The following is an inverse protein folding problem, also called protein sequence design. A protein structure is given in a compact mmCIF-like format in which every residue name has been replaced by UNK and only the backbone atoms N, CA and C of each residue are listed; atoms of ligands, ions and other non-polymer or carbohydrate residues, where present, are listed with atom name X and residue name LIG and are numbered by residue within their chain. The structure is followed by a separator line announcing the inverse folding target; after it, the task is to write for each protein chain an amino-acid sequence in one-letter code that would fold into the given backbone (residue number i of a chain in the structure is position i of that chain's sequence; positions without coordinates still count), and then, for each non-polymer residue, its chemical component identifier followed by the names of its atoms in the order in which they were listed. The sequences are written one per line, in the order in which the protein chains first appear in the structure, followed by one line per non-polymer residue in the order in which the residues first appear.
data_IF_851595593272
#
_entry.id   IF_851595593272
#
_cell.length_a   1.000
_cell.length_b   1.000
_cell.length_c   1.000
_cell.angle_alpha   90.00
_cell.angle_beta   90.00
_cell.angle_gamma   90.00
#
_symmetry.space_group_name_H-M   'P 1'
#
loop_
_entity.id
_entity.type
_entity.pdbx_description
1 polymer ?
#
# COMPACT_ATOMS: atom_id res chain seq x y z
N UNK A 1 -47.70 -6.01 -17.43
CA UNK A 1 -47.42 -4.40 -17.38
C UNK A 1 -46.09 -5.26 -18.22
N UNK A 2 -45.58 -4.25 -19.33
CA UNK A 2 -44.20 -4.22 -19.78
C UNK A 2 -43.84 -3.65 -18.31
N UNK A 3 -42.32 -4.54 -18.07
CA UNK A 3 -41.72 -3.90 -17.51
C UNK A 3 -40.78 -2.75 -17.79
N UNK A 4 -40.69 -1.85 -17.48
CA UNK A 4 -40.04 -0.50 -18.06
C UNK A 4 -38.73 -0.82 -17.58
N UNK A 5 -37.47 -0.77 -18.26
CA UNK A 5 -36.00 -0.81 -17.68
C UNK A 5 -35.84 0.20 -17.61
N UNK A 6 -35.15 0.83 -16.51
CA UNK A 6 -34.39 1.88 -16.11
C UNK A 6 -33.04 1.46 -16.92
N UNK A 7 -32.85 2.91 -17.72
CA UNK A 7 -31.27 3.17 -17.85
C UNK A 7 -30.02 3.94 -16.76
N UNK A 8 -29.09 3.96 -17.36
CA UNK A 8 -27.99 4.94 -16.17
C UNK A 8 -28.75 6.83 -16.54
N UNK A 9 -28.80 7.06 -17.73
CA UNK A 9 -29.41 8.64 -17.88
C UNK A 9 -30.92 8.67 -17.07
N UNK A 10 -31.45 7.76 -17.40
CA UNK A 10 -32.87 7.98 -16.51
C UNK A 10 -32.55 8.82 -14.56
N UNK A 11 -31.24 8.32 -14.15
CA UNK A 11 -30.86 8.98 -12.79
C UNK A 11 -30.19 10.00 -12.88
N UNK A 12 -30.87 10.74 -12.19
CA UNK A 12 -29.99 12.19 -11.62
C UNK A 12 -28.75 11.63 -11.04
N UNK A 13 -27.59 12.65 -11.23
CA UNK A 13 -26.27 12.68 -10.17
C UNK A 13 -26.65 12.28 -8.53
N UNK A 14 -27.49 12.46 -8.07
CA UNK A 14 -28.02 12.17 -6.84
C UNK A 14 -29.01 11.15 -6.47
N UNK A 15 -29.42 10.67 -6.96
CA UNK A 15 -30.01 9.52 -6.98
C UNK A 15 -29.23 8.16 -7.80
N UNK A 16 -28.21 8.57 -8.37
CA UNK A 16 -27.23 7.83 -8.22
C UNK A 16 -26.33 7.26 -7.34
N UNK A 17 -26.13 8.27 -6.72
CA UNK A 17 -25.04 8.22 -5.78
C UNK A 17 -25.96 7.79 -4.67
N UNK A 18 -27.02 7.92 -4.17
CA UNK A 18 -27.70 7.19 -2.99
C UNK A 18 -28.10 5.51 -3.68
N UNK A 19 -28.29 5.87 -4.92
CA UNK A 19 -28.10 3.85 -5.02
C UNK A 19 -26.85 3.14 -5.45
N UNK A 20 -25.95 4.00 -5.51
CA UNK A 20 -24.57 3.20 -5.34
C UNK A 20 -24.04 2.75 -3.59
N UNK A 21 -24.53 4.06 -2.96
CA UNK A 21 -24.69 3.09 -1.35
C UNK A 21 -25.80 2.54 -0.90
N UNK A 22 -26.87 2.56 -0.99
CA UNK A 22 -27.93 1.09 -1.20
C UNK A 22 -26.80 -0.11 -1.79
N UNK A 23 -26.70 0.13 -2.84
CA UNK A 23 -26.05 -1.41 -3.37
C UNK A 23 -25.11 -1.32 -2.34
N UNK A 24 -23.87 -1.10 -1.81
CA UNK A 24 -22.81 -1.26 -1.07
C UNK A 24 -23.07 -1.66 0.24
N UNK A 25 -24.64 -1.02 0.68
CA UNK A 25 -25.20 -1.95 1.95
C UNK A 25 -26.00 -3.12 2.23
N UNK A 26 -26.27 -3.41 0.54
CA UNK A 26 -26.93 -4.50 0.59
C UNK A 26 -26.31 -5.55 0.26
N UNK A 27 -25.09 -5.32 -0.27
CA UNK A 27 -24.10 -6.05 -0.60
C UNK A 27 -23.45 -6.43 0.05
N UNK A 28 -22.99 -5.94 1.23
CA UNK A 28 -22.28 -6.03 2.88
C UNK A 28 -23.16 -7.05 3.83
N UNK A 29 -24.57 -6.69 3.15
CA UNK A 29 -25.55 -7.26 4.20
C UNK A 29 -26.11 -8.82 3.67
N UNK A 30 -25.31 -9.32 2.52
CA UNK A 30 -25.81 -10.10 1.58
C UNK A 30 -24.65 -11.03 2.34
N UNK A 31 -23.70 -10.86 2.24
CA UNK A 31 -22.00 -11.37 2.65
C UNK A 31 -22.35 -12.21 4.05
N UNK A 32 -21.88 -13.52 4.30
CA UNK A 32 -21.41 -14.48 5.57
C UNK A 32 -20.37 -13.31 6.12
N UNK A 33 -20.39 -13.47 7.29
CA UNK A 33 -19.21 -13.40 8.28
C UNK A 33 -17.88 -13.51 7.54
N UNK A 34 -17.64 -14.85 7.36
CA UNK A 34 -16.48 -15.63 6.42
C UNK A 34 -16.36 -14.64 5.22
N UNK A 35 -16.73 -14.29 4.57
CA UNK A 35 -16.80 -13.68 3.15
C UNK A 35 -16.64 -12.37 3.67
N UNK A 36 -16.78 -11.76 4.54
CA UNK A 36 -16.72 -10.41 4.61
C UNK A 36 -15.18 -10.31 5.37
N UNK A 37 -15.03 -11.47 6.45
CA UNK A 37 -13.50 -11.49 6.56
C UNK A 37 -12.79 -11.45 5.46
N UNK A 38 -12.93 -12.42 4.47
CA UNK A 38 -11.87 -13.12 3.92
C UNK A 38 -12.05 -11.59 2.63
N UNK A 39 -12.63 -10.65 2.09
CA UNK A 39 -12.39 -9.57 1.04
C UNK A 39 -11.98 -8.55 2.38
N UNK A 40 -12.07 -7.86 3.70
CA UNK A 40 -11.30 -7.51 4.76
C UNK A 40 -9.70 -7.75 4.37
N UNK A 41 -9.55 -8.91 4.87
CA UNK A 41 -8.28 -9.42 4.81
C UNK A 41 -7.42 -9.35 3.65
N UNK A 42 -7.95 -9.38 1.98
CA UNK A 42 -7.63 -9.02 0.97
C UNK A 42 -7.07 -7.65 1.09
N UNK A 43 -8.15 -6.98 1.21
CA UNK A 43 -8.16 -4.99 1.28
C UNK A 43 -6.76 -5.18 2.09
N UNK A 44 -6.36 -5.20 3.22
CA UNK A 44 -5.12 -5.24 4.11
C UNK A 44 -4.52 -5.57 3.45
N UNK A 45 -4.05 -6.70 3.02
CA UNK A 45 -3.11 -7.37 2.51
C UNK A 45 -2.50 -6.40 1.73
N UNK A 46 -3.21 -6.20 0.55
CA UNK A 46 -3.19 -5.15 -0.59
C UNK A 46 -2.17 -4.23 0.32
N UNK A 47 -2.84 -3.00 0.97
CA UNK A 47 -2.45 -2.03 1.82
C UNK A 47 -1.23 -2.17 1.99
N UNK A 48 -1.25 -2.87 2.97
CA UNK A 48 0.28 -3.10 3.51
C UNK A 48 1.21 -3.81 2.49
N UNK A 49 1.10 -4.99 1.58
CA UNK A 49 1.85 -5.46 0.84
C UNK A 49 2.68 -4.83 -0.35
N UNK A 50 1.39 -4.25 -0.93
CA UNK A 50 1.61 -3.86 -2.28
C UNK A 50 2.02 -1.97 -2.28
N UNK A 51 2.72 -1.74 -1.01
CA UNK A 51 3.82 -0.60 -1.37
C UNK A 51 4.27 -0.41 -2.51
N UNK A 52 4.60 0.51 -2.92
CA UNK A 52 5.12 1.09 -4.07
C UNK A 52 5.89 1.79 -3.74
N UNK A 53 6.56 3.04 -2.93
CA UNK A 53 7.53 3.61 -2.33
C UNK A 53 7.61 3.58 -0.85
N UNK A 54 8.62 4.29 -0.84
CA UNK A 54 9.22 4.32 1.12
C UNK A 54 7.82 5.07 1.78
N UNK A 55 7.53 5.97 1.15
CA UNK A 55 6.36 6.71 2.09
C UNK A 55 5.02 5.74 2.31
N UNK A 56 5.00 4.92 1.37
CA UNK A 56 3.69 4.39 1.46
C UNK A 56 4.01 3.18 2.41
N UNK A 57 5.17 2.81 2.84
CA UNK A 57 5.50 1.66 3.80
C UNK A 57 6.38 2.30 4.99
N UNK A 58 6.38 3.79 4.78
CA UNK A 58 6.22 3.95 6.29
C UNK A 58 4.90 4.44 6.93
N UNK A 59 3.92 4.79 6.32
CA UNK A 59 2.83 5.03 6.62
C UNK A 59 2.18 3.47 7.09
N UNK A 60 2.34 2.18 6.36
CA UNK A 60 2.16 1.36 6.71
C UNK A 60 3.08 0.37 8.16
N UNK A 61 4.31 1.00 8.10
CA UNK A 61 4.57 0.69 9.48
C UNK A 61 4.15 1.54 10.52
N UNK A 62 3.89 2.61 10.46
CA UNK A 62 2.81 3.35 11.08
C UNK A 62 1.79 2.92 11.78
N UNK A 63 0.84 2.54 10.88
CA UNK A 63 -0.41 1.74 11.13
C UNK A 63 -0.49 0.73 11.76
N UNK A 64 0.67 -0.25 11.48
CA UNK A 64 0.63 -1.24 12.62
C UNK A 64 1.92 -1.18 13.49
N UNK A 65 2.40 -0.09 13.84
CA UNK A 65 2.94 0.40 15.20
C UNK A 65 1.40 0.83 16.13
N UNK A 66 0.66 1.71 15.19
CA UNK A 66 -0.36 2.17 16.25
C UNK A 66 -1.21 0.92 16.47
N UNK A 67 -1.46 0.02 15.85
CA UNK A 67 -2.67 -0.90 16.19
C UNK A 67 -1.90 -2.03 17.33
N UNK A 68 -0.38 -2.32 17.10
CA UNK A 68 0.22 -2.92 17.85
C UNK A 68 0.67 -2.68 19.19
N UNK A 69 0.44 -0.67 19.52
CA UNK A 69 0.93 -0.30 20.10
C UNK A 69 1.83 -0.69 21.34
N UNK A 70 2.21 -1.03 22.55
CA UNK A 70 2.86 -1.13 23.56
C UNK A 70 3.87 -2.60 23.08
N UNK A 71 3.07 -3.77 22.28
CA UNK A 71 3.34 -5.10 21.94
C UNK A 71 4.16 -5.11 21.00
N UNK A 72 4.29 -3.53 20.37
CA UNK A 72 4.78 -3.71 18.91
C UNK A 72 6.22 -4.34 18.84
N UNK A 73 6.70 -3.74 19.56
CA UNK A 73 8.59 -4.01 19.82
C UNK A 73 8.88 -5.52 20.44
N UNK A 74 7.74 -6.32 21.27
CA UNK A 74 8.01 -7.47 21.06
C UNK A 74 7.66 -8.50 20.09
N UNK A 75 6.64 -8.00 19.69
CA UNK A 75 6.09 -8.83 18.17
C UNK A 75 7.39 -8.74 17.00
N UNK A 76 8.40 -7.55 16.82
CA UNK A 76 9.46 -7.01 16.04
C UNK A 76 10.59 -8.08 16.56
N UNK A 77 10.75 -7.96 17.84
CA UNK A 77 11.64 -9.38 19.01
C UNK A 77 11.45 -10.69 18.24
N UNK A 78 10.28 -11.15 18.66
CA UNK A 78 9.75 -12.33 18.18
C UNK A 78 10.08 -13.04 16.77
N UNK A 79 9.78 -11.93 15.69
CA UNK A 79 9.64 -12.25 14.27
C UNK A 79 11.33 -11.97 14.16
N UNK A 80 12.33 -11.45 14.54
CA UNK A 80 13.71 -11.42 14.68
C UNK A 80 14.28 -12.47 14.95
N UNK A 81 13.95 -12.76 16.04
CA UNK A 81 14.50 -14.00 16.74
C UNK A 81 13.98 -15.40 15.72
N UNK A 82 12.85 -15.77 15.57
CA UNK A 82 12.19 -16.64 14.58
C UNK A 82 12.92 -16.61 13.35
N UNK A 83 13.13 -15.73 12.74
CA UNK A 83 13.74 -15.49 11.36
C UNK A 83 15.04 -15.41 11.17
N UNK A 84 16.18 -14.94 12.60
CA UNK A 84 17.25 -14.97 12.57
C UNK A 84 18.35 -16.28 12.14
N UNK A 85 17.56 -17.16 12.17
CA UNK A 85 18.54 -18.42 11.41
C UNK A 85 18.21 -18.57 9.77
N UNK A 86 17.42 -17.89 9.16
CA UNK A 86 17.82 -17.38 8.06
C UNK A 86 18.99 -16.82 7.42
N UNK A 87 20.12 -16.51 8.11
CA UNK A 87 21.01 -15.19 8.17
C UNK A 87 22.00 -16.37 6.89
N UNK A 88 21.25 -16.30 5.88
CA UNK A 88 22.36 -16.37 4.71
C UNK A 88 21.11 -15.49 3.40
N UNK A 89 20.14 -14.58 3.66
CA UNK A 89 19.60 -13.93 2.82
C UNK A 89 19.48 -12.38 2.99
N UNK A 90 21.05 -11.97 3.79
CA UNK A 90 20.62 -10.11 4.31
C UNK A 90 21.37 -9.78 2.91
N UNK A 91 21.51 -10.12 2.05
CA UNK A 91 22.30 -9.71 0.76
C UNK A 91 21.85 -9.47 -0.33
N UNK A 92 21.14 -8.12 -0.72
CA UNK A 92 21.39 -7.42 -2.00
C UNK A 92 20.55 -6.23 -2.32
N UNK A 93 19.37 -6.01 -1.23
CA UNK A 93 18.52 -4.80 -1.27
C UNK A 93 19.11 -3.33 -0.78
N UNK A 94 19.97 -3.14 0.99
CA UNK A 94 20.16 -2.34 1.19
C UNK A 94 22.10 -1.70 -0.10
N UNK A 95 22.52 -2.88 -0.08
CA UNK A 95 23.74 -2.46 -0.90
C UNK A 95 23.58 -1.55 -2.63
N UNK A 96 22.61 -2.49 -2.84
CA UNK A 96 22.23 -1.40 -4.26
C UNK A 96 21.93 0.33 -4.00
N UNK A 97 20.99 0.38 -3.49
CA UNK A 97 20.69 1.64 -2.97
C UNK A 97 22.14 2.35 -2.44
N UNK A 98 22.81 1.79 -2.06
CA UNK A 98 23.94 2.63 -1.01
C UNK A 98 25.40 2.88 -2.77
N UNK A 99 25.18 2.08 -3.01
CA UNK A 99 25.62 1.72 -4.70
C UNK A 99 25.34 2.94 -5.17
N UNK A 100 24.01 3.24 -5.74
CA UNK A 100 23.38 3.94 -6.27
C UNK A 100 23.61 5.41 -5.86
N UNK A 101 23.40 5.72 -4.43
CA UNK A 101 23.93 6.98 -4.15
C UNK A 101 25.14 7.89 -4.05
N UNK A 102 25.93 6.62 -3.95
CA UNK A 102 27.43 6.71 -4.05
C UNK A 102 27.95 7.37 -5.59
N UNK A 103 27.16 6.67 -6.71
CA UNK A 103 27.48 6.68 -7.92
C UNK A 103 26.64 7.88 -8.43
N UNK A 104 25.86 8.31 -8.15
CA UNK A 104 25.30 10.01 -8.13
C UNK A 104 26.24 10.98 -7.33
N UNK A 105 26.63 10.84 -6.14
CA UNK A 105 27.45 11.77 -5.70
C UNK A 105 28.89 11.95 -6.16
N UNK A 106 29.25 10.89 -6.74
CA UNK A 106 30.62 10.63 -7.87
C UNK A 106 30.56 11.50 -9.13
N UNK A 107 28.99 11.60 -9.92
CA UNK A 107 28.53 11.81 -11.04
C UNK A 107 27.79 13.94 -10.52
N UNK A 108 28.03 14.23 -9.47
CA UNK A 108 27.53 15.60 -8.90
C UNK A 108 28.81 15.77 -8.76
N UNK A 109 29.75 15.62 -8.42
CA UNK A 109 31.47 15.95 -8.23
C UNK A 109 31.82 16.39 -9.34
N UNK A 110 31.35 15.55 -10.41
CA UNK A 110 32.14 15.30 -11.63
C UNK A 110 31.14 16.61 -12.86
N UNK A 111 30.30 17.16 -11.99
CA UNK A 111 29.53 17.91 -12.65
C UNK A 111 29.87 19.58 -12.67
N UNK A 112 30.33 19.59 -11.34
CA UNK A 112 30.87 21.02 -11.06
C UNK A 112 31.98 22.01 -12.02
N UNK A 113 32.28 21.24 -13.31
CA UNK A 113 33.20 21.67 -14.08
C UNK A 113 32.69 21.48 -15.22
N UNK A 114 31.16 21.91 -15.89
CA UNK A 114 30.87 22.15 -17.12
C UNK A 114 29.65 22.91 -16.91
N UNK A 115 29.67 24.62 -17.27
CA UNK A 115 28.91 25.04 -17.91
C UNK A 115 27.95 24.69 -19.27
N UNK A 116 27.25 24.49 -19.53
CA UNK A 116 27.36 24.18 -21.07
C UNK A 116 26.08 25.01 -21.71
N UNK A 117 26.11 26.45 -21.06
CA UNK A 117 25.09 27.53 -21.62
C UNK A 117 25.74 28.66 -21.76
N UNK A 118 26.42 28.49 -22.86
CA UNK A 118 27.21 29.59 -23.64
C UNK A 118 27.23 29.25 -25.01
N UNK A 119 26.66 28.93 -25.71
CA UNK A 119 26.46 29.31 -27.07
C UNK A 119 25.18 29.11 -27.55
#
# INVERSE_FOLDING_TARGET
MKKKSFIYSDLSKKQLENLKEFYIQKKVESMSHQEIKQHVLESISHQINDTIDKEEEMEAWREMSDFFGEQFEIIILEMQTKYSNDKNVHDTAIDTQKQRIELLERNNLDQEKKDMWDD
#
